data_IF_496245728677
#
_entry.id   IF_496245728677
#
_cell.length_a   1.000
_cell.length_b   1.000
_cell.length_c   1.000
_cell.angle_alpha   90.00
_cell.angle_beta   90.00
_cell.angle_gamma   90.00
#
_symmetry.space_group_name_H-M   'P 1'
#
loop_
_entity.id
_entity.type
_entity.pdbx_description
1 polymer ?
#
# COMPACT_ATOMS: atom_id res chain seq x y z
N UNK A 1 18.90 -18.59 5.74
CA UNK A 1 17.90 -17.18 5.52
C UNK A 1 17.60 -16.69 6.98
N UNK A 2 17.44 -15.81 7.07
CA UNK A 2 17.19 -15.05 8.48
C UNK A 2 15.49 -15.43 8.49
N UNK A 3 15.15 -16.01 9.40
CA UNK A 3 13.16 -16.33 9.46
C UNK A 3 12.62 -15.44 9.39
N UNK A 4 12.24 -15.05 8.67
CA UNK A 4 11.21 -14.22 8.19
C UNK A 4 9.74 -14.29 9.60
N UNK A 5 9.66 -12.98 9.80
CA UNK A 5 8.25 -13.09 11.11
C UNK A 5 6.99 -13.68 10.10
N UNK A 6 6.15 -14.67 10.39
CA UNK A 6 4.84 -15.06 10.09
C UNK A 6 4.18 -13.56 9.64
N UNK A 7 3.28 -13.53 8.51
CA UNK A 7 2.70 -12.48 7.97
C UNK A 7 3.76 -11.33 7.38
N UNK A 8 4.95 -11.56 7.60
CA UNK A 8 5.50 -10.15 7.01
C UNK A 8 6.55 -10.89 5.77
N UNK A 9 6.85 -9.56 5.33
CA UNK A 9 7.78 -9.94 3.66
C UNK A 9 8.95 -10.04 4.20
N UNK A 10 9.52 -9.39 5.18
CA UNK A 10 10.54 -8.52 5.68
C UNK A 10 11.69 -7.74 5.16
N UNK A 11 10.44 -7.26 4.03
CA UNK A 11 11.05 -5.60 3.40
C UNK A 11 10.67 -4.52 3.08
N UNK A 12 11.16 -3.75 2.94
CA UNK A 12 10.95 -2.38 2.98
C UNK A 12 11.62 -2.07 1.03
N UNK A 13 11.00 -1.65 0.41
CA UNK A 13 11.33 -0.70 -0.48
C UNK A 13 11.43 0.66 -0.90
N UNK A 14 12.75 1.14 -0.59
CA UNK A 14 12.96 2.77 -0.59
C UNK A 14 13.16 3.11 -2.21
N UNK A 15 12.71 4.31 -2.50
CA UNK A 15 12.82 4.96 -3.82
C UNK A 15 13.23 6.07 -3.54
N UNK A 16 14.32 6.96 -4.03
CA UNK A 16 14.51 8.28 -4.02
C UNK A 16 14.37 8.63 -5.26
N UNK A 17 13.32 9.78 -5.72
CA UNK A 17 13.27 10.35 -6.89
C UNK A 17 13.88 11.29 -7.31
N UNK A 18 15.14 12.08 -6.56
CA UNK A 18 15.97 13.03 -6.79
C UNK A 18 17.01 11.94 -7.66
N UNK A 19 17.63 10.90 -6.82
CA UNK A 19 18.95 10.54 -7.24
C UNK A 19 18.24 9.07 -8.21
N UNK A 20 17.21 8.78 -8.18
CA UNK A 20 16.48 7.45 -8.93
C UNK A 20 16.88 6.40 -8.29
N UNK A 21 17.46 6.28 -7.05
CA UNK A 21 17.93 4.98 -6.39
C UNK A 21 16.92 4.42 -6.12
N UNK A 22 16.89 2.89 -5.79
CA UNK A 22 15.65 1.96 -5.81
C UNK A 22 16.33 1.21 -4.61
N UNK A 23 16.20 0.72 -3.77
CA UNK A 23 16.25 -0.44 -2.77
C UNK A 23 15.58 -1.16 -1.85
N UNK A 24 15.47 -2.44 -1.92
CA UNK A 24 15.09 -3.35 -0.91
C UNK A 24 15.95 -3.38 0.14
N UNK A 25 15.59 -2.86 1.10
CA UNK A 25 15.94 -3.42 3.07
C UNK A 25 15.44 -3.73 3.57
N UNK A 26 15.82 -4.65 4.48
CA UNK A 26 15.44 -5.55 5.54
C UNK A 26 14.33 -4.77 6.08
N UNK A 27 13.03 -5.21 6.57
CA UNK A 27 12.29 -4.79 7.49
C UNK A 27 13.56 -4.77 9.17
N UNK A 28 13.03 -4.10 9.92
CA UNK A 28 14.03 -4.40 11.33
C UNK A 28 12.30 -5.19 12.36
N UNK A 29 13.00 -5.97 12.64
CA UNK A 29 12.05 -7.75 13.62
C UNK A 29 11.62 -6.74 14.73
N UNK A 30 12.18 -5.66 15.33
CA UNK A 30 12.64 -5.39 16.93
C UNK A 30 11.18 -4.14 16.83
N UNK A 31 11.53 -3.20 15.67
CA UNK A 31 10.10 -2.06 15.18
C UNK A 31 8.99 -2.67 15.16
N UNK A 32 8.87 -4.13 14.26
CA UNK A 32 7.44 -4.65 13.78
C UNK A 32 7.21 -5.76 14.92
N UNK A 33 7.82 -5.92 15.98
CA UNK A 33 7.51 -6.67 17.04
C UNK A 33 6.50 -5.59 18.25
N UNK A 34 7.59 -4.59 18.38
CA UNK A 34 6.66 -3.37 19.22
C UNK A 34 5.62 -2.13 18.51
N UNK A 35 5.97 -2.50 17.21
CA UNK A 35 4.85 -1.62 16.79
C UNK A 35 3.71 -1.89 15.61
N UNK A 36 4.05 -3.61 15.09
CA UNK A 36 3.23 -4.14 14.43
C UNK A 36 3.37 -3.98 12.91
N UNK A 37 2.69 -3.38 12.45
CA UNK A 37 2.71 -3.07 10.99
C UNK A 37 2.09 -1.88 10.58
N UNK A 38 1.59 -1.31 9.37
CA UNK A 38 0.71 -0.15 9.06
C UNK A 38 1.18 1.16 9.76
N UNK A 39 0.15 1.53 10.31
CA UNK A 39 0.42 2.80 10.88
C UNK A 39 1.64 3.12 12.40
N UNK A 40 1.56 1.82 13.17
CA UNK A 40 2.44 2.05 14.18
C UNK A 40 4.08 2.10 13.64
N UNK A 41 4.46 1.31 12.80
CA UNK A 41 5.70 1.10 11.97
C UNK A 41 6.07 2.34 11.67
N UNK A 42 4.62 2.70 10.03
CA UNK A 42 5.05 3.83 9.76
C UNK A 42 5.22 5.18 11.00
N UNK A 43 4.53 5.16 12.04
CA UNK A 43 4.85 6.03 12.72
C UNK A 43 6.12 6.30 13.30
N UNK A 44 6.69 4.77 14.34
CA UNK A 44 8.08 4.20 14.69
C UNK A 44 9.04 4.75 13.41
N UNK A 45 8.94 4.77 11.96
CA UNK A 45 9.88 4.80 10.65
C UNK A 45 10.31 6.49 10.69
N UNK A 46 8.71 7.28 10.81
CA UNK A 46 8.51 8.57 10.48
C UNK A 46 9.67 9.35 11.87
N UNK A 47 9.17 8.83 13.15
CA UNK A 47 9.99 9.20 14.28
C UNK A 47 11.73 8.79 14.03
N UNK A 48 12.14 8.15 13.40
CA UNK A 48 13.31 7.61 13.21
C UNK A 48 14.40 9.08 11.88
N UNK A 49 13.71 8.94 11.68
CA UNK A 49 13.62 9.65 9.82
C UNK A 49 13.64 11.30 9.91
N UNK A 50 12.95 11.76 10.51
CA UNK A 50 12.49 13.46 10.88
C UNK A 50 12.83 13.77 12.03
N UNK A 51 13.33 15.34 11.84
CA UNK A 51 13.79 15.76 12.64
C UNK A 51 12.29 16.70 13.43
N UNK A 52 11.76 17.29 14.56
CA UNK A 52 10.79 18.11 14.27
C UNK A 52 11.01 19.63 14.01
N UNK A 53 10.01 19.75 13.41
CA UNK A 53 10.32 21.35 12.09
C UNK A 53 10.65 20.99 11.26
N UNK A 54 10.73 19.74 10.38
CA UNK A 54 10.82 19.52 8.97
C UNK A 54 9.78 19.76 8.30
N UNK A 55 9.94 20.39 6.91
CA UNK A 55 9.06 20.68 5.86
C UNK A 55 8.25 19.54 5.28
N UNK A 56 6.99 19.46 5.69
CA UNK A 56 6.83 18.38 4.64
C UNK A 56 6.63 18.22 3.12
N UNK A 57 6.99 19.36 3.00
CA UNK A 57 6.81 19.13 1.58
C UNK A 57 8.63 19.05 0.74
N UNK A 58 9.26 19.40 1.97
CA UNK A 58 10.50 19.06 1.58
C UNK A 58 10.74 17.24 0.85
N UNK A 59 11.98 17.40 -0.38
CA UNK A 59 12.46 16.27 -0.41
C UNK A 59 12.67 15.10 0.64
N UNK A 60 13.51 15.74 1.39
CA UNK A 60 13.82 14.45 2.42
C UNK A 60 12.25 14.10 3.34
N UNK A 61 11.30 14.63 3.41
CA UNK A 61 9.63 14.01 3.82
C UNK A 61 9.39 12.83 3.47
N UNK A 62 9.16 11.74 4.00
CA UNK A 62 9.28 10.42 3.43
C UNK A 62 7.63 10.41 3.12
N UNK A 63 7.74 9.76 2.25
CA UNK A 63 6.03 9.23 1.95
C UNK A 63 5.77 7.61 1.91
N UNK A 64 5.14 7.26 2.62
CA UNK A 64 4.76 6.09 3.04
C UNK A 64 4.05 5.05 2.85
N UNK A 65 3.87 4.43 1.95
CA UNK A 65 2.87 3.46 2.30
C UNK A 65 2.84 2.14 3.01
N UNK A 66 2.29 1.35 4.08
CA UNK A 66 3.03 0.66 4.99
C UNK A 66 1.27 -0.48 4.97
N UNK A 67 2.03 -2.04 5.00
CA UNK A 67 0.70 -2.72 5.11
C UNK A 67 1.07 -3.82 6.35
N UNK A 68 -0.36 -3.88 6.63
CA UNK A 68 -0.56 -5.11 7.97
C UNK A 68 -0.40 -6.29 7.85
N UNK A 69 0.22 -6.81 9.01
CA UNK A 69 0.53 -8.39 8.97
C UNK A 69 -0.57 -9.20 7.96
N UNK A 70 -1.54 -8.80 8.43
CA UNK A 70 -3.19 -9.13 7.70
C UNK A 70 -2.97 -9.07 6.35
N UNK A 71 -2.25 -8.41 6.05
CA UNK A 71 -2.58 -8.14 4.46
C UNK A 71 -2.54 -9.29 3.32
N UNK A 72 -2.67 -9.47 2.36
CA UNK A 72 -2.77 -10.50 1.83
C UNK A 72 -3.64 -11.51 1.85
N UNK A 73 -3.84 -12.01 3.11
CA UNK A 73 -4.46 -13.25 4.10
C UNK A 73 -5.97 -12.72 3.68
N UNK A 74 -6.83 -14.13 3.79
CA UNK A 74 -8.17 -14.10 3.71
C UNK A 74 -8.59 -13.94 5.20
N UNK A 75 -8.10 -13.22 5.79
CA UNK A 75 -8.48 -12.23 6.47
C UNK A 75 -9.99 -11.43 6.91
N UNK A 76 -10.83 -11.35 7.03
CA UNK A 76 -11.97 -10.22 6.46
C UNK A 76 -11.63 -8.96 7.10
N UNK A 77 -11.96 -8.01 5.98
CA UNK A 77 -11.72 -6.55 6.11
C UNK A 77 -10.07 -6.59 6.16
N UNK A 78 -9.39 -7.13 5.73
CA UNK A 78 -7.38 -7.23 6.27
C UNK A 78 -6.62 -6.19 5.28
N UNK A 79 -7.37 -5.61 4.08
CA UNK A 79 -6.89 -5.31 2.93
C UNK A 79 -6.50 -3.61 2.69
N UNK A 80 -6.29 -2.97 4.21
CA UNK A 80 -6.32 -1.61 4.66
C UNK A 80 -4.97 -0.95 4.39
N UNK A 81 -4.36 -0.34 3.61
CA UNK A 81 -2.79 0.33 3.70
C UNK A 81 -3.14 1.91 4.66
N UNK A 82 -2.04 1.74 5.18
CA UNK A 82 -1.57 3.14 5.96
C UNK A 82 -0.57 3.75 5.11
N UNK A 83 -1.02 5.41 4.64
CA UNK A 83 -0.23 6.32 4.08
C UNK A 83 0.32 7.02 5.26
N UNK A 84 1.73 7.20 5.89
CA UNK A 84 1.63 7.80 6.55
C UNK A 84 2.50 8.89 6.04
N UNK A 85 3.20 9.88 6.92
CA UNK A 85 3.87 11.13 6.51
C UNK A 85 3.97 11.91 7.65
N UNK A 86 4.46 13.22 7.16
CA UNK A 86 4.08 14.18 7.93
C UNK A 86 3.03 15.14 6.98
N UNK A 87 2.25 15.59 7.76
CA UNK A 87 0.84 16.26 7.57
C UNK A 87 1.18 18.35 6.63
N UNK A 88 0.80 17.66 5.91
CA UNK A 88 0.84 19.02 5.16
C UNK A 88 -0.26 20.49 5.37
N UNK A 89 -1.19 19.83 6.37
CA UNK A 89 -2.38 20.94 6.83
C UNK A 89 -2.49 20.96 8.00
N UNK A 90 -1.85 20.35 8.59
CA UNK A 90 -2.05 20.55 10.20
C UNK A 90 -1.02 21.27 11.07
N UNK A 91 -1.50 22.21 11.77
CA UNK A 91 -0.65 23.07 12.21
C UNK A 91 -0.60 23.26 14.07
N UNK A 92 0.03 23.10 14.91
CA UNK A 92 -0.60 23.43 15.90
C UNK A 92 -0.43 24.85 16.43
N UNK A 93 -1.34 25.27 17.59
CA UNK A 93 -2.19 26.78 17.47
C UNK A 93 -0.71 27.30 18.23
N UNK A 94 0.58 26.68 18.75
CA UNK A 94 1.43 27.45 19.54
C UNK A 94 2.72 27.07 19.15
N UNK A 95 3.12 27.45 17.79
CA UNK A 95 5.04 26.54 18.32
C UNK A 95 5.94 27.55 17.68
N UNK A 96 7.10 27.32 18.29
CA UNK A 96 8.48 27.81 18.00
C UNK A 96 8.83 26.74 16.45
N UNK A 97 8.48 25.99 15.80
CA UNK A 97 9.30 25.65 14.65
C UNK A 97 8.42 25.99 13.66
N UNK A 98 9.47 26.26 12.39
CA UNK A 98 9.26 26.80 11.21
C UNK A 98 7.85 26.17 10.72
N UNK A 99 7.93 24.79 10.18
CA UNK A 99 7.56 24.30 9.57
C UNK A 99 6.76 22.74 10.83
N UNK A 100 6.00 23.96 11.79
CA UNK A 100 5.56 22.77 13.21
C UNK A 100 4.21 21.94 12.25
N UNK A 101 4.01 21.35 12.43
CA UNK A 101 3.10 19.98 11.79
C UNK A 101 2.78 18.64 12.54
N UNK A 102 2.10 17.66 12.62
CA UNK A 102 1.74 16.59 13.15
C UNK A 102 1.57 15.30 11.84
N UNK A 103 1.85 14.48 12.78
CA UNK A 103 2.11 12.93 11.86
C UNK A 103 0.93 13.11 11.42
N UNK A 104 0.69 12.72 9.76
CA UNK A 104 -0.08 12.64 8.92
C UNK A 104 -0.14 10.70 8.73
N UNK A 105 -1.68 10.35 8.91
CA UNK A 105 -2.04 8.91 9.18
C UNK A 105 -3.49 9.21 8.07
N UNK A 106 -3.10 8.38 7.12
CA UNK A 106 -4.40 7.93 6.48
C UNK A 106 -4.60 6.48 5.66
N UNK A 107 -5.80 5.96 6.00
CA UNK A 107 -6.16 4.93 5.62
C UNK A 107 -6.69 4.48 4.50
N UNK A 108 -6.51 3.94 3.66
CA UNK A 108 -6.79 3.94 2.17
C UNK A 108 -7.56 2.22 1.93
N UNK A 109 -8.65 1.75 1.65
CA UNK A 109 -9.30 0.37 1.21
C UNK A 109 -8.57 0.13 -0.15
N UNK A 110 -9.11 -1.50 -0.55
CA UNK A 110 -9.18 -2.10 -2.04
C UNK A 110 -7.84 -2.66 -1.74
N UNK A 111 -6.96 -2.99 -3.23
CA UNK A 111 -6.40 -4.39 -2.99
C UNK A 111 -4.51 -3.52 -3.16
N UNK A 112 -4.14 -2.21 -2.81
CA UNK A 112 -2.94 -1.73 -2.82
C UNK A 112 -2.00 -2.41 -2.02
N UNK A 113 -2.16 -2.69 -0.51
CA UNK A 113 -1.73 -3.20 0.06
C UNK A 113 -2.03 -4.74 0.33
N UNK A 114 -2.75 -5.65 -0.02
CA UNK A 114 -2.25 -6.95 -0.86
C UNK A 114 -1.52 -7.13 -1.74
N UNK A 115 -1.16 -6.13 -2.77
CA UNK A 115 -0.45 -6.14 -4.31
C UNK A 115 0.80 -6.06 -3.58
N UNK A 116 0.85 -5.08 -2.52
CA UNK A 116 2.33 -4.50 -2.19
C UNK A 116 3.01 -5.48 -1.62
N UNK A 117 2.26 -6.46 -0.58
CA UNK A 117 2.36 -7.50 0.09
C UNK A 117 3.04 -9.37 -1.16
N UNK A 118 1.93 -9.04 -2.39
CA UNK A 118 1.94 -10.20 -2.98
C UNK A 118 3.70 -9.62 -4.12
N UNK A 119 3.49 -8.69 -3.72
CA UNK A 119 5.02 -7.79 -4.77
C UNK A 119 6.72 -8.27 -3.83
N UNK A 120 6.53 -8.72 -2.58
CA UNK A 120 6.88 -8.85 -1.71
C UNK A 120 7.75 -7.95 -0.73
N UNK A 121 6.60 -6.64 -0.65
CA UNK A 121 7.24 -5.62 0.72
C UNK A 121 5.93 -5.42 1.69
N UNK A 122 6.79 -4.95 2.99
CA UNK A 122 5.70 -5.17 3.67
C UNK A 122 5.44 -3.20 3.61
N UNK A 123 6.22 -2.03 3.23
CA UNK A 123 6.01 -1.29 2.92
C UNK A 123 6.98 -0.52 1.64
N UNK A 124 6.46 0.44 0.98
CA UNK A 124 7.03 1.38 0.28
C UNK A 124 7.47 2.98 0.92
N UNK A 125 8.44 3.51 0.88
CA UNK A 125 8.68 4.43 1.43
C UNK A 125 9.78 5.16 0.10
N UNK A 126 8.65 6.24 -0.36
CA UNK A 126 9.23 7.37 -1.25
C UNK A 126 9.42 8.77 -0.61
N UNK A 127 11.22 8.99 -1.08
CA UNK A 127 11.54 10.41 -0.82
C UNK A 127 12.29 11.33 -1.94
N UNK A 128 12.17 11.99 -1.85
CA UNK A 128 13.44 12.88 -2.88
C UNK A 128 12.27 13.21 -3.79
N UNK A 129 11.94 14.24 -4.65
CA UNK A 129 11.95 14.84 -5.95
C UNK A 129 12.03 14.95 -6.91
N UNK A 130 11.04 14.36 -8.19
CA UNK A 130 11.05 14.25 -9.46
C UNK A 130 11.47 15.36 -9.93
N UNK A 131 12.20 15.77 -11.25
CA UNK A 131 12.54 16.90 -12.26
C UNK A 131 10.97 17.61 -13.01
N UNK A 132 10.43 15.70 -13.15
CA UNK A 132 9.08 16.25 -13.72
C UNK A 132 8.05 15.05 -13.50
N UNK A 133 6.91 14.94 -13.68
CA UNK A 133 5.66 14.02 -13.55
C UNK A 133 6.19 12.72 -13.82
N UNK A 134 6.11 11.72 -13.10
CA UNK A 134 6.81 10.74 -12.86
C UNK A 134 5.59 9.55 -12.41
N UNK A 135 6.20 7.99 -12.17
CA UNK A 135 4.96 6.83 -12.18
C UNK A 135 5.95 6.12 -11.34
N UNK A 136 5.94 5.06 -10.76
CA UNK A 136 6.50 4.43 -10.50
C UNK A 136 5.80 2.79 -10.65
N UNK A 137 6.18 1.95 -11.34
CA UNK A 137 5.68 0.06 -11.78
C UNK A 137 6.68 -0.71 -10.58
N UNK A 138 6.18 -1.10 -9.79
CA UNK A 138 6.37 -2.10 -9.22
C UNK A 138 5.65 -3.41 -9.62
N UNK A 139 6.78 -4.53 -10.26
CA UNK A 139 6.55 -6.14 -10.67
C UNK A 139 7.60 -6.77 -9.91
N UNK A 140 7.22 -7.23 -8.80
CA UNK A 140 8.09 -8.14 -8.02
C UNK A 140 9.03 -7.12 -7.61
N UNK A 141 10.57 -7.79 -7.88
CA UNK A 141 11.34 -6.84 -7.83
C UNK A 141 11.84 -5.86 -8.72
N UNK A 142 11.23 -6.22 -10.28
CA UNK A 142 11.25 -5.33 -10.80
C UNK A 142 10.82 -3.59 -10.62
N UNK A 143 11.53 -2.72 -10.37
CA UNK A 143 10.77 -1.49 -10.51
C UNK A 143 11.51 -0.85 -10.97
N UNK A 144 10.01 0.09 -11.80
CA UNK A 144 10.95 1.15 -12.44
C UNK A 144 10.00 2.63 -12.48
N UNK A 145 11.05 4.04 -12.46
CA UNK A 145 10.92 4.97 -12.57
C UNK A 145 10.22 5.53 -13.83
N UNK A 146 8.96 5.62 -14.67
CA UNK A 146 8.50 6.03 -15.79
C UNK A 146 7.61 6.96 -16.15
N UNK A 147 7.70 8.25 -16.68
CA UNK A 147 7.05 9.35 -17.32
C UNK A 147 6.05 9.44 -17.08
N UNK A 148 5.30 10.07 -16.64
CA UNK A 148 3.75 10.43 -16.06
C UNK A 148 3.52 11.79 -16.28
N UNK A 149 3.77 12.56 -17.59
CA UNK A 149 3.37 13.78 -18.22
C UNK A 149 2.02 13.65 -18.66
N UNK A 150 1.69 12.29 -19.46
CA UNK A 150 0.33 12.34 -20.08
C UNK A 150 -1.14 12.24 -19.06
N UNK A 151 -0.37 11.86 -17.73
CA UNK A 151 -1.55 11.54 -16.68
C UNK A 151 -1.42 13.01 -16.16
N UNK A 152 -0.69 13.99 -15.79
CA UNK A 152 -0.28 15.19 -15.68
C UNK A 152 -1.66 16.01 -15.74
N UNK A 153 -2.16 16.96 -15.17
CA UNK A 153 -3.45 17.80 -15.30
C UNK A 153 -5.24 16.86 -15.00
N UNK A 154 -4.76 15.43 -15.57
CA UNK A 154 -6.36 14.54 -15.78
C UNK A 154 -6.61 14.36 -14.17
N UNK A 155 -8.14 14.70 -14.24
CA UNK A 155 -8.97 13.88 -13.22
C UNK A 155 -8.68 12.51 -12.94
N UNK A 156 -8.93 12.42 -11.50
CA UNK A 156 -8.83 10.87 -10.78
C UNK A 156 -9.39 10.06 -11.86
N UNK A 157 -10.61 10.07 -12.11
CA UNK A 157 -11.06 9.07 -12.73
C UNK A 157 -11.08 9.00 -14.50
N UNK A 158 -10.32 9.56 -15.04
CA UNK A 158 -9.32 9.76 -16.29
C UNK A 158 -8.21 8.62 -16.13
N UNK A 159 -7.70 8.98 -14.84
CA UNK A 159 -6.37 8.42 -14.53
C UNK A 159 -6.73 6.69 -14.47
N UNK A 160 -7.72 6.51 -13.72
CA UNK A 160 -7.92 5.37 -13.11
C UNK A 160 -8.22 4.22 -14.65
N UNK A 161 -8.53 4.93 -15.48
CA UNK A 161 -8.88 4.50 -16.81
C UNK A 161 -7.60 4.49 -17.58
N UNK A 162 -6.93 5.43 -18.21
CA UNK A 162 -6.28 5.44 -18.54
C UNK A 162 -4.86 4.57 -17.77
N UNK A 163 -4.26 4.46 -16.79
CA UNK A 163 -3.49 3.77 -16.33
C UNK A 163 -2.82 2.23 -16.58
N UNK A 164 -4.34 1.33 -16.70
CA UNK A 164 -4.25 0.08 -16.59
C UNK A 164 -4.08 0.21 -18.23
N UNK A 165 -4.50 0.88 -19.56
CA UNK A 165 -4.31 0.76 -20.04
C UNK A 165 -3.02 1.12 -21.24
N UNK A 166 -2.29 2.22 -20.15
CA UNK A 166 -1.26 2.12 -20.80
C UNK A 166 -0.04 0.85 -20.79
N UNK A 167 -0.67 0.05 -19.73
CA UNK A 167 0.15 -0.88 -19.17
C UNK A 167 -0.22 -2.26 -19.75
N UNK A 168 -1.36 -1.85 -20.36
CA UNK A 168 -2.02 -3.75 -21.06
C UNK A 168 -2.61 -5.14 -20.03
N UNK A 169 -2.78 -4.27 -19.15
CA UNK A 169 -2.54 -5.33 -17.59
C UNK A 169 -3.39 -4.67 -16.33
N UNK A 170 -4.99 -5.29 -16.38
CA UNK A 170 -6.08 -4.26 -15.45
C UNK A 170 -6.07 -5.02 -14.21
N UNK A 171 -4.47 -5.86 -13.80
CA UNK A 171 -4.94 -6.21 -12.44
C UNK A 171 -4.01 -5.43 -11.73
N UNK A 172 -3.34 -4.83 -12.09
CA UNK A 172 -2.35 -4.20 -10.98
C UNK A 172 -3.65 -2.91 -10.74
N UNK A 173 -2.53 -2.67 -9.36
CA UNK A 173 -3.62 -1.70 -8.57
C UNK A 173 -2.89 -0.32 -8.38
N UNK A 174 -3.57 0.46 -8.26
CA UNK A 174 -2.61 2.23 -8.74
C UNK A 174 -3.47 2.68 -7.16
N UNK A 175 -2.39 3.70 -7.06
CA UNK A 175 -2.97 5.07 -6.30
C UNK A 175 -1.92 6.55 -6.57
N UNK A 176 -2.82 7.41 -7.22
CA UNK A 176 -2.98 8.75 -7.36
C UNK A 176 -2.81 9.89 -6.90
N UNK A 177 -2.91 10.41 -7.59
CA UNK A 177 -3.41 11.98 -7.09
C UNK A 177 -4.30 12.86 -8.24
N UNK A 178 -4.99 13.85 -8.34
CA UNK A 178 -5.69 14.35 -9.20
C UNK A 178 -4.83 15.79 -9.12
N UNK A 179 -5.55 16.79 -9.94
CA UNK A 179 -5.22 18.03 -10.47
C UNK A 179 -4.61 18.89 -8.58
N UNK A 180 -5.72 18.36 -7.56
CA UNK A 180 -5.26 19.46 -6.48
C UNK A 180 -4.25 18.81 -5.71
N UNK A 181 -3.76 17.52 -5.76
CA UNK A 181 -2.35 17.04 -5.36
C UNK A 181 -1.02 17.73 -6.21
N UNK A 182 -1.44 17.72 -7.72
CA UNK A 182 -0.97 18.52 -7.95
C UNK A 182 -0.18 19.88 -7.82
N UNK A 183 -1.36 20.96 -8.06
CA UNK A 183 -1.22 22.04 -7.07
C UNK A 183 -1.22 22.31 -5.92
N UNK A 184 -0.45 21.18 -4.94
CA UNK A 184 -0.33 21.50 -3.72
C UNK A 184 -1.34 22.20 -2.54
N UNK A 185 -2.93 21.37 -3.08
CA UNK A 185 -3.73 22.06 -2.24
C UNK A 185 -3.49 21.11 -0.72
N UNK A 186 -3.71 21.38 0.53
CA UNK A 186 -3.06 21.08 1.29
C UNK A 186 -3.88 20.30 2.14
N UNK A 187 -4.85 20.16 1.23
CA UNK A 187 -6.37 18.79 1.87
C UNK A 187 -6.09 18.09 0.79
N UNK A 188 -5.17 17.37 -0.42
CA UNK A 188 -5.64 16.70 -1.05
C UNK A 188 -5.57 15.36 -1.25
N UNK A 189 -6.06 14.89 -1.74
CA UNK A 189 -6.11 13.37 -1.44
C UNK A 189 -5.11 12.46 -1.81
N UNK A 190 -5.00 11.03 -1.47
CA UNK A 190 -4.86 10.01 -2.65
C UNK A 190 -5.75 9.27 -2.62
N UNK A 191 -5.76 8.81 -4.13
CA UNK A 191 -7.45 7.95 -4.74
C UNK A 191 -6.70 6.32 -4.90
N UNK A 192 -7.82 5.25 -5.00
CA UNK A 192 -7.73 4.35 -5.84
C UNK A 192 -9.33 3.89 -5.89
N UNK A 193 -8.98 3.05 -7.16
CA UNK A 193 -9.97 2.67 -8.03
C UNK A 193 -11.59 3.71 -7.84
N UNK A 194 -10.92 4.70 -8.14
CA UNK A 194 -11.46 6.39 -8.68
C UNK A 194 -12.51 6.47 -6.78
N UNK A 195 -12.69 5.57 -6.14
CA UNK A 195 -13.67 5.96 -5.05
C UNK A 195 -13.05 5.60 -3.47
N UNK A 196 -11.62 5.26 -3.64
CA UNK A 196 -11.07 4.89 -2.16
C UNK A 196 -9.81 6.13 -2.06
N UNK A 197 -10.27 6.28 -0.89
CA UNK A 197 -9.15 7.47 -0.52
C UNK A 197 -8.53 7.21 0.61
N UNK A 198 -6.61 7.92 0.98
CA UNK A 198 -6.57 8.54 1.55
C UNK A 198 -6.99 9.76 1.83
N UNK A 199 -7.53 10.29 2.49
CA UNK A 199 -8.74 11.35 2.47
C UNK A 199 -8.50 12.66 3.48
N UNK A 200 -7.24 12.33 4.09
CA UNK A 200 -6.96 13.88 5.01
C UNK A 200 -5.39 13.62 5.18
N UNK A 201 -5.28 14.85 6.33
CA UNK A 201 -3.70 15.35 6.65
C UNK A 201 -3.18 16.00 5.39
N UNK A 202 -3.84 15.78 3.89
CA UNK A 202 -2.67 16.49 3.35
C UNK A 202 -1.85 15.59 2.45
N UNK A 203 -2.16 13.73 2.69
CA UNK A 203 -1.43 13.28 2.02
C UNK A 203 -1.11 13.20 0.41
N UNK A 204 -2.10 13.69 -0.27
CA UNK A 204 -2.27 13.59 -1.69
C UNK A 204 -1.18 15.29 -2.02
N UNK A 205 -1.09 16.35 -1.35
CA UNK A 205 -0.31 17.17 -1.17
C UNK A 205 1.10 17.05 -1.22
N UNK A 206 1.50 16.02 -0.22
CA UNK A 206 3.15 15.49 -0.08
C UNK A 206 3.09 14.83 -1.37
N UNK A 207 2.44 13.96 -1.83
CA UNK A 207 2.28 12.70 -2.92
C UNK A 207 2.67 13.69 -4.12
N UNK A 208 2.07 14.91 -4.30
CA UNK A 208 1.99 16.05 -5.09
C UNK A 208 3.68 16.75 -5.47
N UNK A 209 3.94 17.00 -4.42
CA UNK A 209 5.13 17.77 -3.96
C UNK A 209 6.41 17.07 -4.88
N UNK A 210 6.16 15.74 -5.00
CA UNK A 210 7.18 14.29 -4.61
C UNK A 210 7.30 14.62 -6.47
N UNK A 211 6.11 14.67 -7.02
CA UNK A 211 5.99 14.80 -8.67
C UNK A 211 5.30 13.11 -9.21
N UNK A 212 4.61 12.46 -8.26
CA UNK A 212 4.85 11.13 -8.75
C UNK A 212 3.04 10.15 -8.55
N UNK A 213 3.03 9.91 -9.21
CA UNK A 213 1.68 8.46 -9.20
C UNK A 213 2.76 6.84 -9.03
N UNK A 214 1.73 6.29 -8.20
CA UNK A 214 2.25 4.74 -8.09
C UNK A 214 1.26 3.55 -8.27
N UNK A 215 1.93 2.39 -8.79
CA UNK A 215 1.18 1.43 -9.37
C UNK A 215 2.26 -0.11 -9.25
N UNK A 216 0.74 -0.86 -8.57
CA UNK A 216 1.96 -2.21 -8.21
C UNK A 216 1.09 -3.79 -8.98
N UNK A 217 1.90 -4.60 -9.81
CA UNK A 217 1.80 -6.06 -9.88
C UNK A 217 2.08 -6.53 -9.03
N UNK A 218 1.21 -7.77 -8.88
CA UNK A 218 2.13 -9.05 -8.54
C UNK A 218 2.77 -10.10 -8.82
N UNK A 219 3.39 -10.14 -8.50
CA UNK A 219 4.49 -10.94 -9.16
C UNK A 219 4.61 -12.48 -8.53
N UNK A 220 3.72 -13.68 -9.49
CA UNK A 220 3.89 -14.94 -9.02
C UNK A 220 5.28 -15.74 -9.86
N UNK A 221 5.74 -16.31 -9.54
CA UNK A 221 6.65 -17.32 -10.05
C UNK A 221 5.48 -18.66 -10.81
N UNK A 222 5.42 -18.43 -12.48
CA UNK A 222 5.11 -19.25 -12.67
C UNK A 222 5.46 -20.60 -12.62
N UNK A 223 4.90 -21.57 -11.88
CA UNK A 223 4.72 -22.91 -12.47
C UNK A 223 3.38 -23.90 -11.07
N UNK A 224 2.40 -24.14 -11.86
CA UNK A 224 1.35 -24.83 -11.50
C UNK A 224 0.82 -25.83 -12.95
N UNK A 225 1.26 -26.26 -13.39
CA UNK A 225 1.30 -27.48 -14.79
C UNK A 225 -0.81 -28.11 -14.31
N UNK A 226 -1.36 -27.88 -14.85
CA UNK A 226 -2.55 -29.31 -15.24
C UNK A 226 -3.31 -29.28 -13.95
N UNK A 227 -4.49 -29.19 -14.62
CA UNK A 227 -5.70 -30.15 -14.91
C UNK A 227 -6.86 -29.67 -15.72
N UNK A 228 -7.08 -29.73 -16.64
CA UNK A 228 -8.06 -29.11 -17.30
C UNK A 228 -9.22 -28.67 -16.90
N UNK A 229 -10.25 -27.47 -18.14
CA UNK A 229 -11.70 -28.12 -18.15
C UNK A 229 -11.93 -27.23 -19.48
N UNK A 230 -12.36 -27.74 -20.28
CA UNK A 230 -13.16 -27.04 -21.64
C UNK A 230 -13.90 -26.59 -21.34
N UNK A 231 -14.64 -25.29 -22.14
CA UNK A 231 -15.22 -23.66 -22.80
C UNK A 231 -16.50 -24.30 -22.50
N UNK A 232 -16.98 -23.37 -22.04
CA UNK A 232 -18.37 -22.52 -22.88
C UNK A 232 -18.82 -21.37 -21.91
N UNK A 233 -19.89 -20.07 -22.33
CA UNK A 233 -19.50 -18.94 -22.47
C UNK A 233 -20.88 -18.11 -21.98
N UNK A 234 -20.18 -16.86 -21.05
CA UNK A 234 -21.31 -15.50 -20.76
C UNK A 234 -22.00 -15.44 -20.49
N UNK A 235 -22.82 -14.69 -19.51
CA UNK A 235 -22.04 -13.34 -18.96
C UNK A 235 -22.39 -13.05 -17.28
N UNK A 236 -21.30 -12.19 -16.59
CA UNK A 236 -21.11 -11.17 -15.59
C UNK A 236 -22.39 -11.46 -14.36
N UNK A 237 -20.99 -11.48 -13.29
CA UNK A 237 -21.30 -10.14 -12.25
C UNK A 237 -20.55 -10.77 -10.98
N UNK A 238 -19.73 -9.53 -10.43
CA UNK A 238 -18.41 -10.25 -9.01
C UNK A 238 -19.50 -10.68 -8.13
N UNK A 239 -18.55 -11.86 -7.57
CA UNK A 239 -19.04 -12.27 -6.11
C UNK A 239 -17.45 -12.61 -5.33
N UNK A 240 -16.89 -11.93 -4.17
CA UNK A 240 -16.37 -12.42 -3.30
C UNK A 240 -16.86 -14.11 -2.83
N UNK A 241 -15.74 -14.87 -2.59
CA UNK A 241 -16.06 -16.22 -1.95
C UNK A 241 -14.23 -16.72 -1.38
N UNK A 242 -14.70 -16.81 -0.63
CA UNK A 242 -13.77 -17.62 0.78
C UNK A 242 -14.33 -18.74 0.46
N UNK A 243 -13.50 -20.09 0.30
CA UNK A 243 -13.80 -21.04 1.15
C UNK A 243 -12.60 -22.01 0.43
N UNK A 244 -11.53 -23.09 1.32
CA UNK A 244 -10.92 -24.50 1.26
C UNK A 244 -10.06 -25.08 0.36
N UNK A 245 -9.23 -24.19 0.32
CA UNK A 245 -7.93 -25.55 -0.63
C UNK A 245 -6.42 -24.61 -0.33
N UNK A 246 -6.34 -25.15 1.21
CA UNK A 246 -4.78 -24.74 2.16
C UNK A 246 -4.23 -26.25 1.30
N UNK A 247 -4.08 -26.64 0.27
CA UNK A 247 -3.15 -28.20 0.07
C UNK A 247 -1.87 -28.11 -0.04
N UNK A 248 -1.10 -26.96 -0.41
CA UNK A 248 -0.01 -26.86 -0.39
C UNK A 248 0.68 -24.90 -0.29
N UNK A 249 0.20 -25.00 1.38
CA UNK A 249 1.08 -24.06 2.29
C UNK A 249 2.08 -25.06 2.74
N UNK A 250 3.30 -24.48 2.16
CA UNK A 250 4.38 -25.26 2.36
C UNK A 250 4.81 -25.72 3.91
N UNK A 251 5.18 -26.57 4.41
CA UNK A 251 5.87 -26.55 5.73
C UNK A 251 6.09 -25.93 7.04
N UNK A 252 6.36 -24.52 6.28
CA UNK A 252 7.12 -23.62 7.01
C UNK A 252 6.07 -23.01 8.19
N UNK A 253 4.56 -23.04 7.88
CA UNK A 253 4.01 -22.10 8.13
C UNK A 253 2.99 -23.16 9.46
N UNK A 254 3.44 -23.47 10.64
CA UNK A 254 2.93 -24.39 11.84
C UNK A 254 1.57 -24.13 11.49
N UNK A 255 0.73 -25.62 11.40
CA UNK A 255 -0.43 -25.55 12.22
C UNK A 255 -2.16 -24.88 11.65
N UNK A 256 -2.81 -25.83 10.99
CA UNK A 256 -3.55 -26.63 11.53
C UNK A 256 -4.62 -26.15 12.25
N UNK A 257 -6.16 -26.08 11.63
CA UNK A 257 -7.42 -26.23 12.70
C UNK A 257 -8.59 -26.78 11.43
N UNK A 258 -8.86 -27.76 11.62
CA UNK A 258 -10.05 -28.15 11.09
C UNK A 258 -11.12 -27.71 11.42
N UNK A 259 -12.23 -26.88 10.55
CA UNK A 259 -13.83 -26.66 10.99
C UNK A 259 -14.49 -27.09 9.65
N UNK A 260 -15.29 -28.31 10.30
CA UNK A 260 -16.46 -28.98 9.28
C UNK A 260 -17.49 -28.34 9.44
N UNK A 261 -18.51 -27.87 8.63
CA UNK A 261 -19.24 -26.57 8.42
C UNK A 261 -20.77 -27.30 9.24
N UNK A 262 -21.64 -26.18 9.41
CA UNK A 262 -23.29 -26.62 9.97
C UNK A 262 -23.60 -25.40 11.14
N UNK A 263 -24.16 -24.37 10.57
CA UNK A 263 -24.58 -23.71 11.34
C UNK A 263 -26.08 -24.22 11.96
N UNK A 264 -26.33 -24.26 12.94
CA UNK A 264 -27.48 -24.27 13.42
C UNK A 264 -27.39 -23.50 15.04
N UNK A 265 -28.10 -22.29 14.98
CA UNK A 265 -28.71 -21.95 16.36
C UNK A 265 -29.05 -22.54 17.38
N UNK A 266 -28.40 -22.48 18.79
CA UNK A 266 -29.12 -22.59 20.03
C UNK A 266 -27.78 -21.64 21.44
N UNK A 267 -28.92 -20.53 21.42
CA UNK A 267 -28.54 -19.78 22.86
C UNK A 267 -29.76 -21.08 23.36
N UNK A 268 -29.19 -21.67 24.60
CA UNK A 268 -29.95 -22.10 25.40
C UNK A 268 -29.12 -23.26 26.68
N UNK A 269 -28.98 -22.91 28.09
CA UNK A 269 -28.55 -23.39 28.86
C UNK A 269 -27.27 -24.15 29.03
N UNK A 270 -26.83 -22.97 30.29
CA UNK A 270 -26.01 -23.49 31.31
C UNK A 270 -26.22 -24.39 32.12
N UNK A 271 -25.15 -25.03 32.87
CA UNK A 271 -25.12 -26.01 33.81
C UNK A 271 -25.92 -27.33 34.11
N UNK A 272 -24.90 -27.93 34.67
CA UNK A 272 -23.70 -28.37 34.61
C UNK A 272 -23.16 -29.80 34.38
#
# INVERSE_FOLDING_TARGET
>A
MAATLPGYCGAILEVNLSTGKIEKKPLNEADVLAFGGGRGLGAKMLWDRLSPGADALAPATPLMFLTGPYSGFPVPCASRTAVVTKSALTSPLHSKLAHASTLAYSNLGGFFAPELKFAGYDALVVTGKAAGPVYLVIDGDKVDVRDAKKFWGKGTDAVDKLLPAELGDKRFQSVYIGPAGEKLVRYATIMHTASRAAGRCGTGCVMGSKKRLTRLQPSYPLDARDSGFEELPVPVLYRLSVSSARENATPSMGLGVGLSGGTRNIFASLTP
#
